data_IF_962804659480
#
_entry.id   IF_962804659480
#
_cell.length_a   1.000
_cell.length_b   1.000
_cell.length_c   1.000
_cell.angle_alpha   90.00
_cell.angle_beta   90.00
_cell.angle_gamma   90.00
#
_symmetry.space_group_name_H-M   'P 1'
#
loop_
_entity.id
_entity.type
_entity.pdbx_description
1 polymer ?
#
# COMPACT_ATOMS: atom_id res chain seq x y z
N UNK A 1 -11.09 0.36 15.59
CA UNK A 1 -9.58 1.25 15.78
C UNK A 1 -9.74 2.03 14.76
N UNK A 2 -9.83 3.30 14.74
CA UNK A 2 -9.48 4.12 13.76
C UNK A 2 -8.25 5.41 14.12
N UNK A 3 -6.93 4.89 13.88
CA UNK A 3 -6.04 5.47 14.00
C UNK A 3 -5.81 7.45 13.42
N UNK A 4 -5.31 7.67 14.18
CA UNK A 4 -4.87 9.43 13.46
C UNK A 4 -4.78 9.15 11.72
N UNK A 5 -3.85 8.13 11.80
CA UNK A 5 -3.35 8.42 10.28
C UNK A 5 -4.45 7.74 9.20
N UNK A 6 -5.74 6.47 9.69
CA UNK A 6 -6.80 6.50 9.02
C UNK A 6 -7.90 7.72 8.88
N UNK A 7 -7.69 8.70 9.76
CA UNK A 7 -8.77 9.53 9.54
C UNK A 7 -8.14 10.75 8.55
N UNK A 8 -6.89 10.93 8.84
CA UNK A 8 -6.32 11.98 7.85
C UNK A 8 -6.31 11.50 6.35
N UNK A 9 -5.93 9.98 6.10
CA UNK A 9 -6.26 9.33 4.60
C UNK A 9 -7.59 9.32 4.31
N UNK A 10 -8.46 9.27 5.21
CA UNK A 10 -10.07 9.47 4.56
C UNK A 10 -10.59 10.76 4.40
N UNK A 11 -9.71 11.86 5.13
CA UNK A 11 -10.29 12.93 4.94
C UNK A 11 -9.61 13.70 3.99
N UNK A 12 -8.49 13.12 3.68
CA UNK A 12 -7.39 14.24 2.71
C UNK A 12 -6.50 15.07 2.89
N UNK A 13 -5.92 14.45 4.02
CA UNK A 13 -5.16 15.71 4.77
C UNK A 13 -4.03 15.48 4.67
N UNK A 14 -3.27 16.17 3.48
CA UNK A 14 -2.06 15.48 3.34
C UNK A 14 -0.88 15.71 4.23
N UNK A 15 -0.85 16.98 4.76
CA UNK A 15 -0.47 17.60 5.48
C UNK A 15 -0.17 16.81 7.17
N UNK A 16 -1.01 16.42 7.52
CA UNK A 16 -1.37 15.43 8.49
C UNK A 16 -0.94 14.08 8.49
N UNK A 17 -1.24 13.35 7.58
CA UNK A 17 -0.71 12.42 7.09
C UNK A 17 1.31 12.33 6.68
N UNK A 18 1.12 13.23 6.05
CA UNK A 18 3.21 13.76 6.40
C UNK A 18 3.42 13.78 7.57
N UNK A 19 2.95 14.56 8.36
CA UNK A 19 3.61 14.77 9.69
C UNK A 19 3.74 13.27 10.43
N UNK A 20 2.88 12.52 10.03
CA UNK A 20 2.94 11.31 10.37
C UNK A 20 3.60 10.39 10.36
N UNK A 21 3.82 10.54 9.12
CA UNK A 21 4.94 9.73 8.11
C UNK A 21 6.50 9.90 8.68
N UNK A 22 6.76 10.82 9.08
CA UNK A 22 7.80 11.83 9.68
C UNK A 22 8.37 10.83 10.75
N UNK A 23 7.44 10.55 11.81
CA UNK A 23 7.25 9.56 12.60
C UNK A 23 7.78 7.94 12.48
N UNK A 24 9.04 7.33 12.75
CA UNK A 24 9.31 5.92 12.31
C UNK A 24 8.61 4.75 13.09
N UNK A 25 8.03 5.03 14.30
CA UNK A 25 6.84 4.02 14.91
C UNK A 25 5.46 3.92 14.75
N UNK A 26 5.31 4.65 13.68
CA UNK A 26 3.89 4.89 12.86
C UNK A 26 3.90 3.72 11.81
N UNK A 27 2.58 2.84 11.83
CA UNK A 27 2.58 1.65 11.25
C UNK A 27 1.64 2.30 10.45
N UNK A 28 1.86 1.72 8.78
CA UNK A 28 1.46 2.38 8.14
C UNK A 28 0.46 1.46 7.37
N UNK A 29 0.57 0.13 8.19
CA UNK A 29 -0.33 -0.86 7.74
C UNK A 29 -1.12 -1.41 8.70
N UNK A 30 -1.74 -0.39 9.84
CA UNK A 30 -3.07 -0.45 10.75
C UNK A 30 -3.95 -0.67 9.88
N UNK A 31 -4.94 -1.49 10.15
CA UNK A 31 -6.29 -1.63 9.48
C UNK A 31 -6.87 -1.20 10.64
N UNK A 32 -8.26 -0.67 10.04
CA UNK A 32 -9.86 -0.17 10.89
C UNK A 32 -10.44 -1.41 11.13
N UNK A 33 -11.74 -1.31 11.81
CA UNK A 33 -12.63 -2.51 12.02
C UNK A 33 -13.22 -3.18 11.15
N UNK A 34 -13.18 -1.99 9.85
CA UNK A 34 -13.46 -2.85 8.32
C UNK A 34 -12.69 -3.58 7.16
N UNK A 35 -10.75 -4.14 8.13
CA UNK A 35 -10.26 -4.50 8.07
C UNK A 35 -9.07 -3.64 6.67
N UNK A 36 -9.39 -1.85 6.92
CA UNK A 36 -8.91 -1.25 5.41
C UNK A 36 -8.06 -0.62 6.34
N UNK A 37 -6.24 -0.19 5.76
CA UNK A 37 -5.60 0.71 5.83
C UNK A 37 -5.62 1.55 5.19
N UNK A 38 -4.89 2.62 5.84
CA UNK A 38 -4.98 4.03 5.80
C UNK A 38 -4.30 4.58 3.98
N UNK A 39 -4.11 3.36 3.37
CA UNK A 39 -3.79 3.23 1.55
C UNK A 39 -5.36 3.36 1.04
N UNK A 40 -6.02 2.05 1.08
CA UNK A 40 -7.05 1.76 0.76
C UNK A 40 -8.06 2.98 1.00
N UNK A 41 -7.94 3.77 2.24
CA UNK A 41 -8.88 4.79 2.37
C UNK A 41 -8.75 6.00 1.83
N UNK A 42 -7.19 6.12 1.78
CA UNK A 42 -6.84 7.19 0.31
C UNK A 42 -7.16 6.49 -0.95
N UNK A 43 -7.33 5.92 -1.41
CA UNK A 43 -7.64 5.49 -2.85
C UNK A 43 -9.34 5.74 -2.78
N UNK A 44 -10.14 4.94 -1.78
CA UNK A 44 -11.51 5.22 -1.60
C UNK A 44 -11.94 6.64 -1.87
N UNK A 45 -11.09 7.11 -1.03
CA UNK A 45 -11.47 8.89 -1.31
C UNK A 45 -10.97 9.41 -2.58
N UNK A 46 -10.31 9.07 -3.45
CA UNK A 46 -9.78 9.61 -4.74
C UNK A 46 -8.51 10.48 -4.29
N UNK A 47 -7.46 10.51 -3.27
CA UNK A 47 -7.25 11.59 -2.25
C UNK A 47 -5.39 10.85 -3.29
N UNK A 48 -5.24 11.18 -4.66
CA UNK A 48 -3.96 11.01 -4.83
C UNK A 48 -2.51 11.26 -4.29
N UNK A 49 -2.50 12.56 -3.92
CA UNK A 49 -1.13 13.01 -3.33
C UNK A 49 -1.00 12.05 -1.90
N UNK A 50 -1.97 11.90 -1.01
CA UNK A 50 -1.73 10.96 -0.40
C UNK A 50 -1.72 9.45 -0.37
N UNK A 51 -1.97 8.77 -1.27
CA UNK A 51 -1.29 7.60 -2.06
C UNK A 51 -0.32 7.67 -2.36
N UNK A 52 0.22 8.54 -3.43
CA UNK A 52 2.21 8.88 -3.56
C UNK A 52 2.79 8.90 -2.53
N UNK A 53 2.02 9.60 -1.28
CA UNK A 53 2.73 9.48 0.00
C UNK A 53 3.14 8.31 0.91
N UNK A 54 2.28 7.43 0.59
CA UNK A 54 2.10 6.47 1.46
C UNK A 54 2.84 5.38 0.50
N UNK A 55 2.71 5.12 -0.69
CA UNK A 55 3.41 4.15 -1.88
C UNK A 55 5.06 4.25 -1.39
N UNK A 56 5.66 5.48 -1.29
CA UNK A 56 6.90 5.45 -0.92
C UNK A 56 7.34 4.73 0.19
N UNK A 57 6.55 4.24 1.13
CA UNK A 57 6.77 4.16 2.38
C UNK A 57 7.46 2.88 2.39
N UNK A 58 8.74 1.74 2.25
CA UNK A 58 9.00 0.63 2.48
C UNK A 58 8.56 -0.28 3.34
N UNK A 59 8.21 0.62 4.26
CA UNK A 59 7.39 -0.48 5.51
C UNK A 59 5.47 -1.12 5.24
N UNK A 60 4.88 -0.32 3.72
CA UNK A 60 4.04 -0.87 3.16
C UNK A 60 4.04 -2.05 2.61
N UNK A 61 2.89 -2.98 2.61
CA UNK A 61 2.94 -4.36 2.63
C UNK A 61 2.43 -4.67 1.37
N UNK A 62 2.80 -5.60 0.25
CA UNK A 62 2.01 -5.84 -0.88
C UNK A 62 0.83 -6.20 -0.78
N UNK A 63 0.15 -7.01 -0.25
CA UNK A 63 -1.16 -6.78 0.18
C UNK A 63 -1.70 -5.73 0.27
N UNK A 64 -1.44 -4.91 0.97
CA UNK A 64 -2.35 -3.03 0.98
C UNK A 64 -2.24 -2.97 -0.53
N UNK A 65 -1.37 -2.43 -1.33
CA UNK A 65 -0.77 -2.63 -2.52
C UNK A 65 -2.23 -3.14 -3.73
N UNK A 66 -1.92 -4.42 -3.85
CA UNK A 66 -2.85 -5.48 -4.25
C UNK A 66 -4.33 -5.19 -3.98
N UNK A 67 -4.91 -4.93 -2.76
CA UNK A 67 -6.49 -4.53 -2.76
C UNK A 67 -6.39 -3.13 -2.54
N UNK A 68 -5.61 -2.60 -2.86
CA UNK A 68 -5.57 -0.92 -2.98
C UNK A 68 -5.92 -0.70 -4.58
N UNK A 69 -5.52 -1.53 -5.28
CA UNK A 69 -5.96 -1.87 -6.35
C UNK A 69 -6.94 -2.26 -7.22
N UNK A 70 -7.36 -3.02 -6.46
CA UNK A 70 -8.63 -3.92 -6.80
C UNK A 70 -9.67 -2.23 -6.35
N UNK A 71 -9.72 -1.62 -5.59
CA UNK A 71 -10.66 -0.82 -5.05
C UNK A 71 -10.79 0.67 -5.45
N UNK A 72 -9.59 1.09 -6.42
CA UNK A 72 -9.17 2.03 -7.02
C UNK A 72 -9.62 2.30 -8.28
N UNK A 73 -10.96 3.26 -8.58
CA UNK A 73 -11.52 3.34 -9.78
C UNK A 73 -11.14 4.56 -10.09
N UNK A 74 -10.00 5.18 -10.08
CA UNK A 74 -9.34 6.36 -10.90
C UNK A 74 -7.83 5.59 -11.43
N UNK A 75 -7.81 6.00 -12.54
CA UNK A 75 -6.26 5.18 -13.73
C UNK A 75 -5.49 5.41 -13.08
N UNK A 76 -5.20 7.46 -12.49
CA UNK A 76 -3.67 7.62 -12.01
C UNK A 76 -3.46 7.11 -11.14
N UNK A 77 -4.32 6.92 -10.12
CA UNK A 77 -4.31 5.92 -8.98
C UNK A 77 -3.71 4.60 -8.75
N UNK A 78 -4.16 3.86 -9.81
CA UNK A 78 -3.80 2.14 -10.33
C UNK A 78 -2.52 2.25 -10.79
N UNK A 79 -2.17 3.70 -11.90
CA UNK A 79 -1.18 3.34 -12.80
C UNK A 79 -0.01 3.64 -11.21
N UNK A 80 -0.05 4.21 -10.39
CA UNK A 80 1.13 4.73 -9.43
C UNK A 80 1.09 3.55 -8.53
N UNK A 81 -0.09 2.98 -8.05
CA UNK A 81 0.24 1.39 -7.55
C UNK A 81 0.99 0.61 -7.83
N UNK A 82 0.56 0.35 -9.47
CA UNK A 82 1.25 -0.39 -10.66
C UNK A 82 2.50 -0.53 -10.38
N UNK A 83 3.20 0.69 -10.90
CA UNK A 83 4.76 0.88 -11.05
C UNK A 83 5.35 0.63 -9.68
N UNK A 84 4.84 0.99 -8.53
CA UNK A 84 5.25 0.15 -7.57
C UNK A 84 5.20 -1.06 -7.14
N UNK A 85 4.40 -1.64 -7.55
CA UNK A 85 4.01 -3.11 -7.64
C UNK A 85 5.47 -4.29 -8.52
N UNK A 86 5.44 -3.26 -9.91
CA UNK A 86 6.68 -3.42 -10.74
C UNK A 86 7.88 -3.44 -10.40
N UNK A 87 8.46 -2.31 -9.04
CA UNK A 87 9.43 -1.99 -8.94
C UNK A 87 9.54 -3.03 -7.94
N UNK A 88 8.43 -4.07 -6.68
CA UNK A 88 9.13 -4.72 -5.85
C UNK A 88 9.12 -6.05 -6.79
N UNK A 89 8.36 -6.25 -8.06
CA UNK A 89 8.54 -7.78 -8.86
C UNK A 89 9.53 -7.54 -9.81
N UNK A 90 11.00 -6.83 -9.82
CA UNK A 90 11.72 -7.34 -10.12
C UNK A 90 12.50 -8.39 -8.85
N UNK A 91 13.29 -9.68 -9.74
CA UNK A 91 13.37 -11.15 -9.62
C UNK A 91 13.44 -11.37 -7.90
N UNK A 92 12.90 -10.84 -6.84
CA UNK A 92 13.06 -11.75 -5.44
C UNK A 92 11.92 -13.04 -5.69
N UNK A 93 10.96 -12.84 -6.35
CA UNK A 93 9.55 -13.73 -6.21
C UNK A 93 10.10 -15.01 -7.01
N UNK A 94 10.73 -14.92 -7.96
CA UNK A 94 11.41 -16.04 -8.98
C UNK A 94 12.65 -17.06 -8.50
N UNK A 95 13.30 -16.57 -6.64
CA UNK A 95 13.99 -17.19 -6.18
C UNK A 95 13.40 -18.36 -4.84
N UNK A 96 11.90 -17.95 -4.91
CA UNK A 96 11.06 -18.81 -3.90
C UNK A 96 10.27 -19.64 -4.20
N UNK A 97 10.23 -19.67 -5.39
CA UNK A 97 9.38 -20.95 -6.33
C UNK A 97 10.85 -21.99 -5.78
N UNK A 98 10.94 -22.66 -5.03
CA UNK A 98 12.29 -23.47 -4.90
C UNK A 98 11.99 -24.88 -6.51
N UNK A 99 13.02 -25.03 -7.14
CA UNK A 99 12.61 -25.86 -7.80
C UNK A 99 12.04 -27.17 -7.45
N UNK A 100 10.79 -27.61 -7.43
CA UNK A 100 10.23 -29.02 -7.35
C UNK A 100 11.14 -29.99 -8.73
N UNK A 101 12.31 -30.26 -8.07
CA UNK A 101 12.96 -31.31 -8.18
C UNK A 101 11.84 -32.57 -8.08
N UNK A 102 10.82 -32.50 -9.65
CA UNK A 102 10.97 -33.78 -10.09
C UNK A 102 12.35 -34.46 -10.44
N UNK A 103 13.04 -34.97 -9.87
CA UNK A 103 13.97 -36.02 -10.25
C UNK A 103 13.21 -37.18 -11.27
N UNK A 104 14.08 -37.43 -12.09
CA UNK A 104 13.52 -38.68 -12.62
C UNK A 104 14.01 -39.52 -12.02
N UNK A 105 13.27 -40.76 -12.39
CA UNK A 105 13.77 -41.92 -12.56
C UNK A 105 12.53 -42.94 -12.32
#
# INVERSE_FOLDING_TARGET
HDTALCIAARGGDLEMVQALLRHDRIDVNIRNRWFEDPLMLAVKGGHFSIVEALVVDPKLKYFSLKRSLDLARNDCIQRTIRSRMEDDNTPQMLLKRSPRKFGGL
#
